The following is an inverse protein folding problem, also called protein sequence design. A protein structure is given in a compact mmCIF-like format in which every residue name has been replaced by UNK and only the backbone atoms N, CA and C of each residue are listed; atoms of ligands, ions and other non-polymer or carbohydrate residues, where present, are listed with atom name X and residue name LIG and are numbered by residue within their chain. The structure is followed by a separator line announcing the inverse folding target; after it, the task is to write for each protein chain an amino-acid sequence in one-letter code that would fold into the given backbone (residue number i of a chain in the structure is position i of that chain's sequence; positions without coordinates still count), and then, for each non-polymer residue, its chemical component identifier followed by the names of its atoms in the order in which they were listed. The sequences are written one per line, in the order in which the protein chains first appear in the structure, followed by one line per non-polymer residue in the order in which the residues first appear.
data_IF_347797008689
#
_entry.id   IF_347797008689
#
_cell.length_a   1.000
_cell.length_b   1.000
_cell.length_c   1.000
_cell.angle_alpha   90.00
_cell.angle_beta   90.00
_cell.angle_gamma   90.00
#
_symmetry.space_group_name_H-M   'P 1'
#
loop_
_entity.id
_entity.type
_entity.pdbx_description
1 polymer ?
#
# COMPACT_ATOMS: atom_id res chain seq x y z
N UNK A 1 -34.27 8.64 16.83
CA UNK A 1 -32.84 9.41 16.88
C UNK A 1 -32.03 9.78 15.53
N UNK A 2 -31.97 11.24 15.51
CA UNK A 2 -32.02 11.80 14.13
C UNK A 2 -30.96 12.23 14.54
N UNK A 3 -29.45 11.81 13.88
CA UNK A 3 -28.68 12.59 13.66
C UNK A 3 -28.62 14.08 13.16
N UNK A 4 -27.82 14.93 13.35
CA UNK A 4 -27.56 16.27 12.73
C UNK A 4 -26.79 16.12 11.51
N UNK A 5 -27.21 17.54 10.70
CA UNK A 5 -26.14 17.39 9.59
C UNK A 5 -25.02 18.25 9.71
N UNK A 6 -23.58 17.47 9.55
CA UNK A 6 -22.75 17.92 9.55
C UNK A 6 -22.20 18.39 8.45
N UNK A 7 -22.79 20.24 8.70
CA UNK A 7 -22.04 21.44 8.57
C UNK A 7 -20.33 21.74 9.12
N UNK A 8 -19.70 21.53 8.60
CA UNK A 8 -18.22 22.50 9.15
C UNK A 8 -17.58 22.72 7.87
N UNK A 9 -17.78 23.90 7.87
CA UNK A 9 -17.01 24.69 7.32
C UNK A 9 -15.83 24.11 6.20
N UNK A 10 -15.98 24.58 4.82
CA UNK A 10 -14.66 24.32 4.58
C UNK A 10 -13.82 25.47 4.43
N UNK A 11 -12.74 25.79 5.28
CA UNK A 11 -12.45 26.21 5.13
C UNK A 11 -11.59 26.88 3.70
N UNK A 12 -11.84 27.75 2.83
CA UNK A 12 -11.32 28.08 1.33
C UNK A 12 -10.12 27.65 1.24
N UNK A 13 -9.10 26.67 1.30
CA UNK A 13 -8.26 26.41 -0.20
C UNK A 13 -8.86 27.10 -1.31
N UNK A 14 -8.08 28.42 -1.86
CA UNK A 14 -8.57 29.13 -3.49
C UNK A 14 -7.76 27.77 -4.24
N UNK A 15 -8.69 27.00 -4.90
CA UNK A 15 -8.42 26.66 -5.61
C UNK A 15 -7.19 26.41 -6.72
N UNK A 16 -7.42 27.97 -6.74
CA UNK A 16 -6.06 28.66 -7.47
C UNK A 16 -4.65 28.35 -7.45
N UNK A 17 -4.62 27.75 -5.93
CA UNK A 17 -3.38 27.39 -5.36
C UNK A 17 -2.95 26.21 -5.29
N UNK A 18 -3.71 25.08 -5.27
CA UNK A 18 -4.01 23.61 -5.41
C UNK A 18 -3.26 23.31 -6.65
N UNK A 19 -2.10 22.76 -6.28
CA UNK A 19 -1.46 21.85 -7.31
C UNK A 19 -0.94 20.68 -6.83
N UNK A 20 -2.13 19.85 -7.08
CA UNK A 20 -1.60 18.08 -6.87
C UNK A 20 -0.80 17.02 -7.44
N UNK A 21 -0.07 16.50 -7.04
CA UNK A 21 0.96 15.74 -6.87
C UNK A 21 0.77 14.54 -6.47
N UNK A 22 0.76 13.53 -7.57
CA UNK A 22 0.80 12.14 -7.35
C UNK A 22 1.87 11.74 -6.73
N UNK A 23 1.70 10.34 -5.49
CA UNK A 23 2.82 10.36 -5.09
C UNK A 23 3.23 8.86 -6.27
N UNK A 24 4.24 8.04 -5.89
CA UNK A 24 4.68 6.76 -7.17
C UNK A 24 4.00 5.76 -6.08
N UNK A 25 2.62 5.46 -6.75
CA UNK A 25 1.65 4.80 -6.79
C UNK A 25 1.62 3.87 -7.84
N UNK A 26 0.98 2.76 -7.72
CA UNK A 26 0.22 1.62 -8.77
C UNK A 26 -0.88 2.28 -9.26
N UNK A 27 -1.02 2.15 -10.24
CA UNK A 27 -1.90 3.01 -11.47
C UNK A 27 -2.60 1.63 -12.06
N UNK A 28 -3.77 0.88 -12.47
CA UNK A 28 -3.66 -0.13 -12.98
C UNK A 28 -5.17 -0.40 -13.34
N UNK A 29 -5.75 -0.78 -14.33
CA UNK A 29 -7.24 -1.12 -14.52
C UNK A 29 -7.50 -2.55 -14.30
N UNK A 30 -8.68 -2.75 -13.18
CA UNK A 30 -9.26 -3.95 -12.52
C UNK A 30 -10.85 -4.21 -12.97
N UNK A 31 -11.13 -5.03 -12.91
CA UNK A 31 -12.82 -5.92 -12.70
C UNK A 31 -13.50 -5.66 -11.60
N UNK A 32 -13.52 -4.78 -11.04
CA UNK A 32 -14.70 -4.73 -9.46
C UNK A 32 -16.27 -4.46 -9.96
N UNK A 33 -16.88 -5.45 -9.11
CA UNK A 33 -18.47 -5.69 -8.72
C UNK A 33 -18.73 -5.83 -10.66
N UNK A 34 -17.94 -6.00 -11.64
CA UNK A 34 -18.55 -6.30 -12.76
C UNK A 34 -18.38 -5.00 -13.87
N UNK A 35 -17.85 -3.66 -12.84
CA UNK A 35 -17.24 -2.66 -14.13
C UNK A 35 -15.67 -2.66 -14.10
N UNK A 36 -15.88 -2.01 -15.40
CA UNK A 36 -14.08 -1.86 -15.63
C UNK A 36 -13.86 -0.40 -14.55
N UNK A 37 -12.31 -0.46 -13.43
CA UNK A 37 -12.15 0.82 -12.76
C UNK A 37 -11.12 0.84 -12.93
N UNK A 38 -10.39 2.06 -12.50
CA UNK A 38 -9.13 2.50 -12.25
C UNK A 38 -8.83 2.39 -10.61
N UNK A 39 -7.42 1.12 -10.26
CA UNK A 39 -6.96 1.08 -8.78
C UNK A 39 -5.48 1.52 -8.80
N UNK A 40 -5.55 2.68 -7.47
CA UNK A 40 -4.87 3.50 -6.72
C UNK A 40 -3.81 2.24 -6.03
N UNK A 41 -3.12 1.64 -5.89
CA UNK A 41 -2.41 0.87 -4.87
C UNK A 41 -1.31 1.77 -4.10
N UNK A 42 -0.93 1.92 -2.90
CA UNK A 42 0.63 2.40 -2.15
C UNK A 42 1.53 1.12 -2.26
N UNK A 43 2.17 0.73 -3.37
CA UNK A 43 3.28 -0.23 -2.88
C UNK A 43 4.11 -0.02 -1.85
N UNK A 44 3.91 0.62 -0.95
CA UNK A 44 5.20 0.57 0.38
C UNK A 44 3.92 0.37 1.66
N UNK A 45 2.65 0.39 1.60
CA UNK A 45 1.43 0.54 2.14
C UNK A 45 1.56 1.55 3.33
N UNK A 46 1.89 2.78 3.01
CA UNK A 46 2.00 3.90 3.91
C UNK A 46 0.17 4.51 3.98
N UNK A 47 -0.34 4.67 2.82
CA UNK A 47 -1.95 4.55 2.70
C UNK A 47 -2.38 2.83 2.87
N UNK A 48 -3.21 3.01 3.85
CA UNK A 48 -3.97 1.97 4.26
C UNK A 48 -4.94 1.49 3.26
N UNK A 49 -5.90 2.53 2.77
CA UNK A 49 -7.07 1.84 1.85
C UNK A 49 -6.36 2.08 0.38
N UNK A 50 -7.16 1.17 -0.30
CA UNK A 50 -6.67 0.86 -2.56
C UNK A 50 -8.21 2.16 -2.62
N UNK A 51 -7.69 2.85 -3.50
CA UNK A 51 -8.84 3.44 -3.90
C UNK A 51 -9.16 2.96 -5.26
N UNK A 52 -10.36 3.23 -5.82
CA UNK A 52 -11.33 2.71 -7.09
C UNK A 52 -11.75 3.94 -7.41
N UNK A 53 -11.47 3.86 -8.90
CA UNK A 53 -12.31 4.92 -9.29
C UNK A 53 -12.88 4.80 -10.92
N UNK A 54 -14.14 5.53 -11.11
CA UNK A 54 -14.63 5.07 -13.06
C UNK A 54 -13.23 5.29 -13.81
N UNK A 55 -12.59 4.79 -14.99
CA UNK A 55 -11.69 4.96 -15.55
C UNK A 55 -11.82 6.16 -16.54
N UNK A 56 -12.22 6.62 -16.91
CA UNK A 56 -12.41 8.23 -17.22
C UNK A 56 -11.58 8.88 -16.73
N UNK A 57 -12.22 9.10 -14.86
CA UNK A 57 -11.40 10.03 -13.91
C UNK A 57 -9.45 9.84 -14.29
N UNK A 58 -8.96 9.19 -14.70
CA UNK A 58 -7.70 8.27 -14.55
C UNK A 58 -6.64 9.66 -15.63
N UNK A 59 -7.86 10.39 -16.60
CA UNK A 59 -7.52 11.46 -17.29
C UNK A 59 -7.43 13.01 -16.28
N UNK A 60 -7.66 12.91 -15.40
CA UNK A 60 -7.73 13.97 -14.33
C UNK A 60 -6.28 13.70 -13.51
N UNK A 61 -6.19 12.60 -12.95
CA UNK A 61 -5.05 11.93 -12.26
C UNK A 61 -3.77 12.17 -12.94
N UNK A 62 -3.87 12.09 -14.40
CA UNK A 62 -2.25 12.23 -15.32
C UNK A 62 -1.84 14.01 -14.90
N UNK A 63 -2.74 14.58 -14.58
CA UNK A 63 -1.97 15.72 -14.85
C UNK A 63 -1.75 16.24 -13.27
N UNK A 64 -2.03 14.97 -12.63
CA UNK A 64 -1.33 15.53 -10.87
C UNK A 64 0.32 15.34 -10.71
N UNK A 65 1.30 16.38 -11.61
CA UNK A 65 1.96 16.60 -11.89
C UNK A 65 2.52 17.48 -10.47
N UNK A 66 2.06 17.70 -10.02
CA UNK A 66 2.47 19.51 -8.67
C UNK A 66 2.74 20.78 -9.48
N UNK A 67 2.49 20.68 -10.80
CA UNK A 67 3.21 22.13 -11.68
C UNK A 67 2.19 22.66 -12.12
N UNK A 68 0.92 22.44 -11.98
CA UNK A 68 -0.38 22.80 -12.03
C UNK A 68 -1.48 22.96 -11.58
N UNK A 69 -2.06 24.17 -11.22
CA UNK A 69 -3.56 24.24 -10.58
C UNK A 69 -4.26 23.69 -11.03
N UNK A 70 -5.76 23.57 -9.97
CA UNK A 70 -6.72 22.57 -10.48
C UNK A 70 -7.67 23.85 -11.66
N UNK A 71 -7.41 24.83 -12.11
CA UNK A 71 -8.29 25.35 -12.97
C UNK A 71 -7.07 25.78 -14.24
N UNK A 72 -5.85 25.37 -13.92
CA UNK A 72 -5.00 24.99 -15.48
C UNK A 72 -5.37 23.42 -15.80
N UNK A 73 -5.69 22.59 -15.13
CA UNK A 73 -6.04 21.84 -15.16
C UNK A 73 -7.35 21.43 -15.88
N UNK A 74 -7.91 21.96 -15.16
CA UNK A 74 -9.88 22.00 -15.71
C UNK A 74 -9.71 22.75 -17.19
N UNK A 75 -8.88 23.47 -17.51
CA UNK A 75 -8.70 24.88 -18.58
C UNK A 75 -8.41 23.73 -19.55
N UNK A 76 -7.31 22.84 -19.66
CA UNK A 76 -6.69 22.10 -20.16
C UNK A 76 -7.32 20.81 -20.93
N UNK A 77 -8.41 20.42 -19.63
CA UNK A 77 -8.99 18.78 -20.27
C UNK A 77 -10.45 20.06 -20.85
N UNK A 78 -10.40 20.92 -20.80
CA UNK A 78 -11.68 21.40 -21.33
C UNK A 78 -11.18 21.51 -22.91
N UNK A 79 -9.87 22.04 -23.24
CA UNK A 79 -9.67 22.16 -24.19
C UNK A 79 -9.01 20.69 -25.03
N UNK A 80 -8.30 19.87 -24.65
CA UNK A 80 -7.94 18.71 -25.01
C UNK A 80 -9.16 17.90 -25.18
N UNK A 81 -10.44 17.78 -24.56
CA UNK A 81 -11.60 16.43 -24.54
C UNK A 81 -12.84 17.62 -24.72
N UNK A 82 -12.96 18.63 -25.18
CA UNK A 82 -14.55 19.06 -25.37
C UNK A 82 -15.63 19.05 -24.34
N UNK A 83 -14.62 18.31 -23.07
CA UNK A 83 -15.84 17.91 -21.69
C UNK A 83 -15.29 19.12 -20.50
N UNK A 84 -16.28 19.60 -20.28
CA UNK A 84 -16.76 20.48 -19.24
C UNK A 84 -16.73 19.42 -17.64
N UNK A 85 -15.69 19.77 -16.78
CA UNK A 85 -15.24 19.20 -15.52
C UNK A 85 -15.51 20.38 -15.01
N UNK A 86 -16.26 20.44 -13.74
CA UNK A 86 -16.57 21.34 -12.38
C UNK A 86 -15.40 21.49 -11.79
N UNK A 87 -15.55 22.81 -11.54
CA UNK A 87 -14.25 23.15 -10.66
C UNK A 87 -14.65 22.09 -8.97
N UNK A 88 -15.13 22.47 -8.77
CA UNK A 88 -16.13 21.64 -7.65
C UNK A 88 -15.59 20.19 -7.48
N UNK A 89 -15.42 19.45 -8.58
CA UNK A 89 -15.61 18.09 -8.38
C UNK A 89 -13.81 17.87 -8.87
N UNK A 90 -13.29 18.92 -9.41
CA UNK A 90 -11.85 18.28 -8.79
C UNK A 90 -11.14 18.38 -7.88
N UNK A 91 -12.01 19.88 -7.07
CA UNK A 91 -11.05 19.69 -5.66
C UNK A 91 -11.55 18.93 -4.71
N UNK A 92 -12.71 18.67 -5.30
CA UNK A 92 -13.74 17.21 -3.77
C UNK A 92 -12.65 15.76 -4.23
N UNK A 93 -12.50 15.33 -5.51
CA UNK A 93 -11.73 14.81 -6.16
C UNK A 93 -10.13 14.54 -5.73
N UNK A 94 -9.70 15.98 -5.67
CA UNK A 94 -8.17 16.25 -4.84
C UNK A 94 -8.50 16.08 -3.73
N UNK A 95 -9.16 16.32 -2.50
CA UNK A 95 -9.35 16.16 -1.63
C UNK A 95 -9.65 14.60 -1.02
N UNK A 96 -10.29 13.94 -1.49
CA UNK A 96 -10.28 12.51 -1.57
C UNK A 96 -9.13 11.71 -1.70
N UNK A 97 -7.98 11.81 -2.93
CA UNK A 97 -7.33 11.20 -2.91
C UNK A 97 -6.25 11.81 -1.89
N UNK A 98 -5.95 12.93 -1.46
CA UNK A 98 -5.40 13.69 -0.14
C UNK A 98 -5.42 13.24 1.09
N UNK A 99 -6.94 13.08 1.50
CA UNK A 99 -7.41 12.36 2.20
C UNK A 99 -7.19 10.89 2.62
N UNK A 100 -6.62 10.50 1.61
CA UNK A 100 -6.13 8.85 1.13
C UNK A 100 -4.91 8.59 1.33
N UNK A 101 -4.80 9.81 1.10
CA UNK A 101 -2.66 9.54 1.48
C UNK A 101 -2.30 9.35 0.07
N UNK A 102 -2.84 9.14 -1.00
CA UNK A 102 -2.49 9.20 -2.51
C UNK A 102 -1.43 10.68 -3.04
N UNK A 103 -1.94 11.74 -2.44
CA UNK A 103 -1.27 12.85 -2.91
C UNK A 103 0.26 13.30 -2.18
N UNK A 104 1.02 14.00 -2.96
CA UNK A 104 2.14 14.42 -2.50
C UNK A 104 1.82 15.36 -1.22
N UNK A 105 1.75 15.93 -0.43
CA UNK A 105 1.10 16.72 0.59
C UNK A 105 1.05 16.88 1.64
N UNK A 106 1.55 17.91 2.72
CA UNK A 106 1.62 18.22 4.08
C UNK A 106 1.20 17.31 4.60
N UNK A 107 -0.33 16.78 4.41
CA UNK A 107 -1.27 15.78 5.53
C UNK A 107 -0.17 14.44 4.86
N UNK A 108 -0.07 13.55 3.62
CA UNK A 108 0.58 13.02 3.49
C UNK A 108 2.46 12.75 4.34
N UNK A 109 2.81 14.21 4.67
CA UNK A 109 4.33 13.93 4.85
C UNK A 109 4.23 13.61 6.30
N UNK A 110 3.26 14.46 7.47
CA UNK A 110 2.77 14.29 8.46
C UNK A 110 3.06 13.08 9.11
N UNK A 111 1.74 11.78 8.62
CA UNK A 111 1.57 10.70 8.36
C UNK A 111 2.14 9.76 7.91
N UNK A 112 3.04 10.01 6.55
CA UNK A 112 4.53 9.58 6.95
C UNK A 112 5.42 9.78 8.09
N UNK A 113 5.86 10.69 8.31
CA UNK A 113 6.32 11.16 9.37
C UNK A 113 6.40 10.21 10.79
N UNK A 114 4.82 10.11 10.86
CA UNK A 114 4.41 9.54 12.13
C UNK A 114 4.15 8.22 12.19
N UNK A 115 3.84 7.26 11.27
CA UNK A 115 3.69 5.97 10.97
C UNK A 115 5.70 5.00 11.14
N UNK A 116 6.42 6.44 10.35
CA UNK A 116 8.01 6.16 10.80
C UNK A 116 8.80 6.04 11.99
N UNK A 117 8.28 7.33 12.96
CA UNK A 117 8.61 7.63 13.95
C UNK A 117 8.26 6.37 15.21
N UNK A 118 6.38 6.11 14.94
CA UNK A 118 5.97 5.28 16.02
C UNK A 118 6.86 3.58 15.26
N UNK A 119 7.06 3.19 13.91
CA UNK A 119 8.14 2.14 13.99
C UNK A 119 9.43 2.24 14.18
N UNK A 120 10.46 3.49 14.86
CA UNK A 120 10.99 3.44 15.47
C UNK A 120 11.52 3.07 16.95
N UNK A 121 10.13 3.38 17.28
CA UNK A 121 9.99 3.71 18.65
C UNK A 121 9.28 2.57 19.44
N UNK A 122 9.05 1.68 18.63
CA UNK A 122 9.00 0.06 19.07
C UNK A 122 9.93 -0.57 19.27
N UNK A 123 10.08 -1.40 20.62
CA UNK A 123 10.72 -2.39 20.97
C UNK A 123 10.95 -3.35 20.67
N UNK A 124 9.70 -3.99 19.96
CA UNK A 124 9.71 -5.40 19.30
C UNK A 124 9.30 -4.80 17.70
N UNK A 125 9.45 -6.02 17.01
CA UNK A 125 9.10 -5.90 15.16
C UNK A 125 8.02 -7.05 15.23
N UNK A 126 6.97 -6.91 15.06
CA UNK A 126 5.98 -7.93 14.64
C UNK A 126 5.87 -8.06 13.59
N UNK A 127 5.68 -9.69 13.40
CA UNK A 127 5.43 -10.33 12.36
C UNK A 127 5.09 -9.74 11.08
N UNK A 128 5.00 -8.92 10.44
CA UNK A 128 4.37 -8.31 9.23
C UNK A 128 3.67 -9.62 8.22
N UNK A 129 4.27 -10.72 7.89
CA UNK A 129 3.71 -11.83 7.01
C UNK A 129 2.90 -12.79 7.85
N UNK A 130 2.76 -12.59 9.08
CA UNK A 130 1.59 -13.50 9.56
C UNK A 130 0.30 -13.49 9.73
N UNK A 131 -0.42 -14.72 8.79
CA UNK A 131 -1.33 -14.95 8.54
C UNK A 131 -1.51 -14.58 6.91
N UNK A 132 -0.52 -13.68 6.05
CA UNK A 132 -0.64 -14.00 5.10
C UNK A 132 0.58 -14.95 4.19
N UNK A 133 1.76 -14.64 4.63
CA UNK A 133 2.45 -15.77 3.92
C UNK A 133 2.89 -17.24 4.81
N UNK A 134 2.59 -17.23 6.32
CA UNK A 134 2.90 -18.06 6.71
C UNK A 134 1.76 -18.00 7.88
N UNK A 135 0.96 -19.22 8.88
CA UNK A 135 0.07 -18.87 9.73
C UNK A 135 0.61 -18.46 11.13
N UNK A 136 -0.25 -17.65 11.69
CA UNK A 136 -0.53 -16.24 12.53
C UNK A 136 -0.46 -17.16 13.97
N UNK A 137 -1.12 -18.61 14.19
CA UNK A 137 -1.06 -19.02 15.13
C UNK A 137 0.22 -20.35 15.51
N UNK A 138 0.64 -20.03 16.25
CA UNK A 138 2.36 -20.50 16.67
C UNK A 138 2.47 -22.01 16.73
N UNK A 139 1.40 -22.84 16.93
CA UNK A 139 0.91 -24.34 17.18
C UNK A 139 0.77 -24.61 15.42
N UNK A 140 0.37 -24.00 14.40
CA UNK A 140 0.07 -24.19 13.19
C UNK A 140 1.37 -24.05 12.74
N UNK A 141 2.12 -22.92 12.67
CA UNK A 141 3.61 -22.23 12.29
C UNK A 141 4.68 -23.49 12.83
N UNK A 142 4.48 -24.15 14.05
CA UNK A 142 5.68 -24.72 14.28
C UNK A 142 5.34 -26.30 13.36
N UNK A 143 4.48 -26.73 13.61
CA UNK A 143 3.36 -27.62 12.67
C UNK A 143 3.81 -27.39 10.90
N UNK A 144 3.91 -26.40 10.54
CA UNK A 144 4.36 -25.96 9.62
C UNK A 144 5.52 -25.78 9.22
N UNK A 145 6.52 -25.59 9.86
CA UNK A 145 7.95 -25.66 9.72
C UNK A 145 8.85 -27.14 10.10
N UNK A 146 7.97 -27.84 10.42
CA UNK A 146 8.38 -29.33 10.92
C UNK A 146 8.11 -29.92 9.30
N UNK A 147 7.17 -29.91 9.03
CA UNK A 147 6.57 -30.56 7.51
C UNK A 147 7.52 -29.81 6.29
N UNK A 148 8.28 -28.83 6.30
CA UNK A 148 9.21 -28.53 5.53
C UNK A 148 10.65 -28.98 5.64
N UNK A 149 10.92 -29.44 7.35
CA UNK A 149 12.08 -30.66 7.42
C UNK A 149 11.76 -31.86 7.13
N UNK A 150 10.62 -32.63 7.52
CA UNK A 150 9.95 -33.91 6.88
C UNK A 150 9.41 -34.01 5.68
N UNK A 151 9.78 -33.02 4.78
CA UNK A 151 9.49 -33.16 3.03
C UNK A 151 10.67 -34.08 2.72
N UNK A 152 9.80 -34.66 1.34
CA UNK A 152 10.66 -35.82 0.91
C UNK A 152 12.07 -35.01 0.24
N UNK A 153 11.90 -34.30 0.04
CA UNK A 153 13.21 -33.56 -0.57
C UNK A 153 13.84 -32.38 0.48
N UNK A 154 12.88 -32.53 1.75
CA UNK A 154 13.80 -31.97 2.96
C UNK A 154 14.83 -32.54 3.86
N UNK A 155 15.78 -31.99 4.09
CA UNK A 155 16.77 -32.56 5.18
C UNK A 155 16.58 -33.70 6.30
N UNK A 156 15.62 -34.01 6.43
CA UNK A 156 15.13 -34.63 7.49
C UNK A 156 14.62 -33.59 9.17
N UNK A 157 14.44 -34.40 10.28
CA UNK A 157 14.44 -33.46 11.26
C UNK A 157 16.09 -33.55 11.94
N UNK A 158 16.88 -32.83 11.86
CA UNK A 158 18.42 -32.43 12.37
C UNK A 158 18.24 -33.41 13.43
N UNK A 159 19.16 -34.45 13.99
CA UNK A 159 19.78 -35.09 14.80
C UNK A 159 20.52 -33.82 16.03
N UNK A 160 21.20 -34.93 16.60
CA UNK A 160 22.01 -33.75 17.49
C UNK A 160 22.90 -33.13 16.99
N UNK A 161 23.55 -31.65 17.74
CA UNK A 161 24.05 -30.61 16.87
C UNK A 161 25.52 -31.54 16.63
N UNK A 162 26.49 -31.48 15.66
CA UNK A 162 27.48 -32.30 15.58
C UNK A 162 28.74 -31.09 15.25
N UNK A 163 29.09 -30.70 15.77
CA UNK A 163 30.90 -29.63 15.46
C UNK A 163 30.51 -28.58 16.33
N UNK A 164 31.80 -27.67 15.77
CA UNK A 164 32.32 -26.54 16.50
C UNK A 164 30.46 -25.43 16.56
N UNK A 165 31.05 -23.91 17.00
CA UNK A 165 30.26 -23.20 17.26
C UNK A 165 30.18 -22.64 16.19
N UNK A 166 29.12 -22.41 15.46
CA UNK A 166 28.81 -22.30 14.05
C UNK A 166 29.03 -20.60 14.43
N UNK A 167 29.07 -19.73 13.66
CA UNK A 167 29.33 -18.36 13.52
C UNK A 167 28.47 -17.75 12.22
N UNK A 168 27.76 -18.54 11.68
CA UNK A 168 26.74 -17.75 11.05
C UNK A 168 26.34 -18.65 9.65
N UNK A 169 24.63 -18.33 9.01
CA UNK A 169 23.89 -19.41 8.18
C UNK A 169 23.77 -18.53 7.40
N UNK A 170 24.32 -19.10 5.72
CA UNK A 170 23.12 -18.42 5.01
C UNK A 170 22.40 -19.46 4.55
N UNK A 171 20.83 -18.62 4.16
CA UNK A 171 19.95 -19.34 3.84
C UNK A 171 19.02 -18.68 2.59
N UNK A 172 19.39 -19.04 1.28
CA UNK A 172 18.39 -18.60 0.53
C UNK A 172 17.10 -18.20 0.12
N UNK A 173 16.47 -17.14 -0.10
CA UNK A 173 15.01 -16.40 0.22
C UNK A 173 14.01 -16.57 -1.37
N UNK A 174 13.39 -17.33 -1.08
CA UNK A 174 12.03 -17.28 -2.05
C UNK A 174 10.86 -17.35 -0.89
N UNK A 175 9.55 -17.91 -1.46
CA UNK A 175 8.39 -17.73 -0.74
C UNK A 175 8.20 -18.74 0.11
N UNK A 176 8.03 -18.70 1.50
CA UNK A 176 7.50 -20.47 2.11
C UNK A 176 6.46 -21.07 1.77
N UNK A 177 5.90 -20.93 1.00
CA UNK A 177 4.65 -21.73 0.12
C UNK A 177 5.27 -22.55 -1.12
N UNK A 178 6.10 -21.52 -1.93
CA UNK A 178 6.91 -22.23 -2.74
C UNK A 178 8.43 -22.99 -2.30
N UNK A 179 8.97 -22.54 -1.51
CA UNK A 179 10.37 -23.55 -1.13
C UNK A 179 10.40 -23.77 -0.07
N UNK A 180 9.36 -24.01 1.19
CA UNK A 180 9.63 -23.88 2.39
C UNK A 180 10.55 -25.42 3.08
N UNK A 181 11.00 -26.20 2.22
CA UNK A 181 11.71 -27.72 2.53
C UNK A 181 13.04 -27.10 1.97
N UNK A 182 13.23 -26.19 0.98
CA UNK A 182 14.39 -25.58 0.93
C UNK A 182 15.38 -24.95 2.07
N UNK A 183 14.48 -24.54 2.63
CA UNK A 183 15.56 -23.26 3.85
C UNK A 183 15.66 -24.74 5.02
N UNK A 184 14.67 -25.82 5.22
CA UNK A 184 15.31 -26.36 6.47
C UNK A 184 16.62 -26.90 5.88
N UNK A 185 17.33 -27.00 5.31
CA UNK A 185 18.54 -27.73 4.65
C UNK A 185 19.54 -26.55 5.73
N UNK A 186 19.20 -24.86 5.50
CA UNK A 186 20.25 -23.93 5.73
C UNK A 186 19.77 -24.18 7.40
N UNK A 187 19.03 -24.56 8.05
CA UNK A 187 18.52 -24.65 10.11
C UNK A 187 18.88 -26.28 10.29
N UNK A 188 19.54 -26.90 9.45
CA UNK A 188 19.91 -28.08 10.33
C UNK A 188 21.21 -28.02 10.50
#
# INVERSE_FOLDING_TARGET
MTSPPLSDTVEGMESGTIRPKLRNVEVFPVEHEGRRVVCLRDPLALAEEVIFFPLPLLRIVRHFDGKKSLEEIQRRLSEEEQQQIPLHFLVEFTEELDRFHFLDSPRFERHRRQIFSDYAARSTRPPFLAGRSYPADPVQLTRTLEGYFRHEAGPKWPGEPRGNRIAGIIAPHIDFLRGGFCYAWAYR
#
